data_IF_687908041102
#
_entry.id   IF_687908041102
#
_cell.length_a   1.000
_cell.length_b   1.000
_cell.length_c   1.000
_cell.angle_alpha   90.00
_cell.angle_beta   90.00
_cell.angle_gamma   90.00
#
_symmetry.space_group_name_H-M   'P 1'
#
loop_
_entity.id
_entity.type
_entity.pdbx_description
1 polymer ?
#
# COMPACT_ATOMS: atom_id res chain seq x y z
N UNK A 1 -0.48 4.57 -2.86
CA UNK A 1 -0.95 5.65 -2.79
C UNK A 1 -1.09 6.12 -1.64
N UNK A 2 -2.20 6.01 -0.76
CA UNK A 2 -2.20 6.66 0.35
C UNK A 2 -0.84 6.42 1.24
N UNK A 3 -0.32 5.29 1.44
CA UNK A 3 0.62 4.47 2.58
C UNK A 3 1.88 6.20 2.15
N UNK A 4 1.97 6.02 0.39
CA UNK A 4 2.85 7.54 0.56
C UNK A 4 2.89 8.22 0.99
N UNK A 5 1.44 8.70 1.52
CA UNK A 5 0.83 9.88 2.05
C UNK A 5 0.86 10.08 3.12
N UNK A 6 0.30 8.73 4.14
CA UNK A 6 0.49 8.86 5.62
C UNK A 6 1.75 8.51 5.65
N UNK A 7 2.77 7.58 5.66
CA UNK A 7 4.14 7.72 6.18
C UNK A 7 4.53 8.83 5.43
N UNK A 8 4.38 9.27 5.04
CA UNK A 8 4.86 10.87 4.40
C UNK A 8 4.36 11.96 5.58
N UNK A 9 2.85 11.92 5.89
CA UNK A 9 2.15 12.54 7.42
C UNK A 9 3.65 12.17 8.82
N UNK A 10 3.65 10.87 8.89
CA UNK A 10 4.12 11.25 10.04
C UNK A 10 5.91 11.41 10.06
N UNK A 11 6.33 11.30 8.59
CA UNK A 11 7.91 11.88 7.97
C UNK A 11 7.47 13.62 8.28
N UNK A 12 6.29 14.16 8.05
CA UNK A 12 6.40 15.41 8.33
C UNK A 12 5.59 15.99 9.90
N UNK A 13 5.00 15.31 10.56
CA UNK A 13 4.88 15.14 11.93
C UNK A 13 6.39 15.54 12.52
N UNK A 14 7.21 14.51 12.22
CA UNK A 14 8.74 14.55 12.55
C UNK A 14 9.54 15.56 12.36
N UNK A 15 8.75 16.24 10.88
CA UNK A 15 10.24 17.30 10.29
C UNK A 15 9.11 18.64 10.78
N UNK A 16 7.74 18.82 11.42
CA UNK A 16 7.19 19.85 11.72
C UNK A 16 7.90 19.95 12.79
N UNK A 17 7.84 19.08 13.67
CA UNK A 17 8.49 19.00 15.25
C UNK A 17 9.81 19.25 15.48
N UNK A 18 10.84 18.87 14.43
CA UNK A 18 11.93 19.78 14.36
C UNK A 18 11.77 20.74 13.49
N UNK A 19 10.97 20.98 12.68
CA UNK A 19 11.23 22.82 12.46
C UNK A 19 10.53 23.72 13.59
N UNK A 20 9.71 23.27 14.39
CA UNK A 20 9.10 23.98 15.60
C UNK A 20 10.55 23.78 16.34
N UNK A 21 11.38 22.75 16.54
CA UNK A 21 12.88 22.82 17.80
C UNK A 21 13.74 23.71 17.45
N UNK A 22 13.97 23.56 15.97
CA UNK A 22 15.27 24.31 14.93
C UNK A 22 14.51 25.96 14.33
N UNK A 23 13.16 26.23 14.57
CA UNK A 23 12.80 27.55 14.29
C UNK A 23 12.99 28.49 15.18
N UNK A 24 14.12 28.96 15.91
CA UNK A 24 14.32 30.04 17.40
C UNK A 24 14.38 30.98 16.83
N UNK A 25 12.45 30.69 17.34
CA UNK A 25 12.18 32.42 16.90
C UNK A 25 12.65 32.71 18.96
N UNK A 26 13.50 33.75 19.00
CA UNK A 26 14.02 34.04 20.60
C UNK A 26 12.83 35.39 20.08
N UNK A 27 12.17 35.26 21.24
CA UNK A 27 11.27 36.08 22.48
C UNK A 27 10.73 36.15 23.15
N UNK A 28 11.53 35.69 24.30
CA UNK A 28 11.58 36.08 25.60
C UNK A 28 9.70 35.40 26.24
N UNK A 29 9.38 34.44 26.83
CA UNK A 29 9.13 34.27 27.92
C UNK A 29 9.82 33.10 29.09
N UNK A 30 10.38 32.95 30.29
CA UNK A 30 10.26 31.76 30.57
C UNK A 30 9.01 31.04 31.37
N UNK A 31 8.74 29.81 31.48
CA UNK A 31 7.80 28.97 32.07
C UNK A 31 8.72 27.42 32.43
N UNK A 32 9.14 27.44 33.68
CA UNK A 32 9.61 26.21 34.62
C UNK A 32 8.48 25.28 34.17
N UNK A 33 8.93 24.30 33.88
CA UNK A 33 8.73 22.81 34.37
C UNK A 33 9.26 21.84 34.07
N UNK A 34 10.56 21.45 34.50
CA UNK A 34 11.33 20.11 35.02
C UNK A 34 10.58 18.99 34.77
N UNK A 35 10.90 17.99 33.65
CA UNK A 35 10.94 15.99 33.79
C UNK A 35 11.30 15.85 33.23
N UNK A 36 12.16 15.09 34.43
CA UNK A 36 13.58 13.98 33.71
C UNK A 36 13.56 13.02 32.62
N UNK A 37 14.07 12.67 32.09
CA UNK A 37 14.38 11.51 31.06
C UNK A 37 14.52 10.25 32.38
N UNK A 38 13.61 9.36 31.68
CA UNK A 38 14.39 7.69 32.33
C UNK A 38 14.44 7.21 31.21
N UNK A 39 15.92 6.79 31.25
CA UNK A 39 16.51 6.11 30.07
C UNK A 39 15.82 4.81 30.18
N UNK A 40 16.07 4.21 29.09
CA UNK A 40 16.09 2.77 28.45
C UNK A 40 17.09 1.46 29.38
N UNK A 41 16.23 0.10 30.07
CA UNK A 41 16.72 -0.60 29.29
C UNK A 41 15.66 -1.83 28.35
N UNK A 42 16.48 -2.16 27.80
CA UNK A 42 16.31 -3.66 27.41
C UNK A 42 15.96 -4.84 27.85
N UNK A 43 14.97 -5.40 27.84
CA UNK A 43 15.06 -6.95 27.63
C UNK A 43 13.49 -7.53 27.57
N UNK A 44 13.01 -8.28 26.95
CA UNK A 44 12.34 -9.39 27.01
C UNK A 44 12.31 -9.91 27.94
N UNK A 45 10.84 -10.60 27.99
CA UNK A 45 9.90 -12.14 28.34
C UNK A 45 9.09 -12.23 28.33
N UNK A 46 8.64 -12.99 27.87
CA UNK A 46 7.18 -13.80 27.75
C UNK A 46 6.62 -14.18 28.93
N UNK A 47 5.24 -14.10 28.99
CA UNK A 47 5.08 -14.96 30.38
C UNK A 47 3.31 -14.29 30.80
N UNK A 48 2.09 -15.45 30.17
CA UNK A 48 1.02 -15.75 30.67
C UNK A 48 0.90 -15.00 32.09
N UNK A 49 -0.72 -14.74 32.38
CA UNK A 49 -1.74 -15.54 33.09
C UNK A 49 -2.92 -14.72 33.33
N UNK A 50 -3.80 -15.10 33.22
CA UNK A 50 -5.26 -14.55 33.77
C UNK A 50 -5.37 -14.12 34.51
N UNK A 51 -6.68 -12.58 34.63
CA UNK A 51 -7.64 -12.72 35.30
C UNK A 51 -8.98 -11.79 35.03
N UNK A 52 -9.85 -11.86 35.08
CA UNK A 52 -11.16 -11.71 34.83
C UNK A 52 -11.11 -10.14 36.10
N UNK A 53 -11.82 -9.49 35.90
CA UNK A 53 -13.04 -8.82 36.39
C UNK A 53 -13.51 -7.43 35.86
N UNK A 54 -15.12 -8.13 35.42
CA UNK A 54 -16.32 -6.77 34.83
C UNK A 54 -15.88 -5.39 35.68
N UNK A 55 -16.24 -4.13 35.37
CA UNK A 55 -17.26 -3.49 35.84
C UNK A 55 -17.58 -2.64 34.10
N UNK A 56 -18.93 -2.39 33.63
CA UNK A 56 -19.25 -1.64 32.73
C UNK A 56 -18.70 -0.08 31.93
N UNK A 57 -19.57 -0.16 31.22
CA UNK A 57 -19.89 0.92 30.71
C UNK A 57 -19.16 2.18 29.65
N UNK A 58 -19.96 2.06 28.08
CA UNK A 58 -19.49 2.59 27.38
C UNK A 58 -18.31 2.52 25.93
N UNK A 59 -18.56 1.42 25.51
CA UNK A 59 -17.90 1.52 24.50
C UNK A 59 -18.95 1.24 22.58
N UNK A 60 -18.85 2.48 22.80
CA UNK A 60 -19.49 2.43 21.15
C UNK A 60 -18.50 2.93 20.07
N UNK A 61 -17.69 2.29 20.00
CA UNK A 61 -17.02 1.55 18.48
C UNK A 61 -16.48 0.15 19.10
N UNK A 62 -16.97 -0.60 18.63
CA UNK A 62 -16.61 -2.16 18.58
C UNK A 62 -15.30 -2.14 18.21
N UNK A 63 -14.16 -2.39 18.74
CA UNK A 63 -13.51 -3.16 18.43
C UNK A 63 -12.70 -4.25 17.67
N UNK A 64 -14.17 -4.98 17.40
CA UNK A 64 -14.38 -6.14 16.65
C UNK A 64 -14.27 -6.17 15.20
N UNK A 65 -14.45 -5.12 14.76
CA UNK A 65 -13.91 -4.73 13.09
C UNK A 65 -12.90 -4.38 12.81
N UNK A 66 -12.37 -4.54 13.34
CA UNK A 66 -10.51 -4.04 12.88
C UNK A 66 -9.79 -5.48 13.52
N UNK A 67 -9.92 -6.37 13.58
CA UNK A 67 -9.20 -8.04 13.46
C UNK A 67 -9.53 -8.28 12.28
N UNK A 68 -8.58 -8.10 11.35
CA UNK A 68 -8.25 -8.25 10.16
C UNK A 68 -8.48 -9.17 9.35
N UNK A 69 -8.88 -8.98 7.68
CA UNK A 69 -8.67 -10.53 7.20
C UNK A 69 -7.02 -11.37 7.51
N UNK A 70 -6.42 -10.87 8.13
CA UNK A 70 -5.01 -10.97 8.87
C UNK A 70 -4.82 -12.46 10.01
N UNK A 71 -6.36 -12.49 11.06
CA UNK A 71 -6.04 -12.96 11.95
C UNK A 71 -6.86 -14.41 11.18
N UNK A 72 -8.06 -13.89 10.32
CA UNK A 72 -8.72 -15.27 9.97
C UNK A 72 -8.26 -15.85 8.98
N UNK A 73 -6.94 -15.58 8.33
CA UNK A 73 -6.14 -15.79 7.32
C UNK A 73 -5.07 -16.92 8.16
N UNK A 74 -4.09 -16.50 9.29
CA UNK A 74 -4.16 -16.93 9.89
C UNK A 74 -4.27 -18.19 10.80
N UNK A 75 -4.95 -18.14 10.79
CA UNK A 75 -6.25 -19.49 11.51
C UNK A 75 -6.23 -20.81 10.22
N UNK A 76 -6.38 -20.28 9.07
CA UNK A 76 -6.46 -21.17 8.12
C UNK A 76 -5.30 -22.08 7.72
N UNK A 77 -4.03 -21.74 8.28
CA UNK A 77 -2.93 -21.83 7.76
C UNK A 77 -2.51 -23.17 9.02
N UNK A 78 -3.35 -22.92 10.19
CA UNK A 78 -2.92 -23.81 11.03
C UNK A 78 -3.34 -25.61 11.42
N UNK A 79 -4.09 -25.94 10.43
CA UNK A 79 -4.30 -26.86 10.05
C UNK A 79 -3.72 -27.82 9.62
N UNK A 80 -3.43 -28.85 10.63
CA UNK A 80 -2.06 -29.54 9.96
C UNK A 80 -2.43 -30.71 8.87
N UNK A 81 -4.18 -31.18 8.57
CA UNK A 81 -3.98 -32.10 7.44
C UNK A 81 -3.94 -31.17 6.13
N UNK A 82 -3.82 -30.06 5.93
CA UNK A 82 -3.96 -29.55 5.09
C UNK A 82 -2.41 -29.54 4.61
N UNK A 83 -0.92 -29.79 5.84
CA UNK A 83 -0.15 -29.90 5.58
C UNK A 83 1.21 -31.40 4.95
N UNK A 84 0.02 -32.09 5.14
CA UNK A 84 0.80 -33.72 4.67
C UNK A 84 0.44 -34.08 3.08
N UNK A 85 -0.30 -33.27 2.20
CA UNK A 85 -1.12 -33.94 1.31
C UNK A 85 -0.56 -33.58 0.28
N UNK A 86 0.80 -32.50 -0.16
CA UNK A 86 1.09 -32.36 -1.40
C UNK A 86 3.37 -31.95 -1.24
N UNK A 87 4.21 -32.82 -0.82
CA UNK A 87 5.77 -32.82 -1.46
C UNK A 87 5.46 -32.19 -3.17
N UNK A 88 5.47 -30.59 -2.74
CA UNK A 88 5.49 -30.36 -4.23
C UNK A 88 6.83 -30.52 -4.78
N UNK A 89 7.13 -31.46 -5.70
CA UNK A 89 8.73 -31.65 -6.44
C UNK A 89 9.34 -30.64 -6.12
N UNK A 90 9.69 -29.98 -6.23
CA UNK A 90 10.42 -28.57 -5.97
C UNK A 90 11.37 -28.40 -7.51
N UNK A 91 12.03 -29.91 -7.61
CA UNK A 91 12.78 -30.58 -8.27
C UNK A 91 12.40 -30.28 -9.72
N UNK A 92 10.88 -30.18 -10.12
CA UNK A 92 10.17 -29.93 -11.50
C UNK A 92 9.72 -28.28 -11.68
N UNK A 93 10.40 -27.39 -10.71
CA UNK A 93 10.77 -26.16 -11.08
C UNK A 93 11.68 -25.50 -11.41
N UNK A 94 11.96 -25.61 -12.59
CA UNK A 94 12.97 -24.93 -13.23
C UNK A 94 13.13 -24.09 -13.47
N UNK A 95 12.36 -22.92 -13.31
CA UNK A 95 12.62 -21.04 -13.71
C UNK A 95 12.17 -20.41 -11.99
N UNK A 96 12.10 -21.40 -11.20
CA UNK A 96 12.18 -21.53 -9.66
C UNK A 96 13.69 -21.67 -9.10
N UNK A 97 14.06 -22.52 -9.49
CA UNK A 97 15.75 -23.42 -9.20
C UNK A 97 16.72 -21.62 -9.65
N UNK A 98 16.42 -21.19 -10.98
CA UNK A 98 17.50 -20.25 -11.30
C UNK A 98 17.11 -18.88 -10.55
N UNK A 99 15.52 -18.69 -10.36
CA UNK A 99 15.58 -17.53 -8.90
C UNK A 99 16.27 -17.69 -7.91
N UNK A 100 16.44 -19.04 -7.29
CA UNK A 100 16.82 -19.99 -5.94
C UNK A 100 18.59 -19.58 -5.92
N UNK A 101 18.96 -19.84 -7.69
CA UNK A 101 21.07 -19.46 -7.43
C UNK A 101 21.22 -18.03 -7.48
N UNK A 102 20.19 -16.63 -8.10
CA UNK A 102 20.10 -15.99 -8.22
C UNK A 102 20.16 -15.31 -6.42
N UNK A 103 19.23 -15.24 -6.27
CA UNK A 103 18.74 -14.98 -4.59
C UNK A 103 19.81 -15.81 -3.85
N UNK A 104 20.41 -16.80 -3.96
CA UNK A 104 21.86 -16.97 -2.86
C UNK A 104 22.96 -16.21 -3.37
N UNK A 105 23.26 -16.28 -4.28
CA UNK A 105 24.34 -15.57 -4.70
C UNK A 105 23.99 -13.92 -4.70
N UNK A 106 22.78 -12.91 -3.91
CA UNK A 106 23.08 -12.26 -3.30
C UNK A 106 22.78 -10.95 -4.45
N UNK A 107 22.39 -11.60 -5.72
CA UNK A 107 21.98 -10.99 -7.04
C UNK A 107 20.68 -10.21 -6.57
N UNK A 108 19.81 -10.28 -6.17
CA UNK A 108 17.86 -9.36 -5.70
C UNK A 108 18.34 -9.10 -4.55
N UNK A 109 17.72 -7.83 -5.18
CA UNK A 109 17.95 -6.32 -4.02
C UNK A 109 16.26 -6.63 -4.05
N UNK A 110 15.93 -6.40 -2.82
CA UNK A 110 14.24 -6.52 -2.28
C UNK A 110 14.07 -5.72 -0.62
N UNK A 111 12.80 -5.10 -0.80
CA UNK A 111 13.04 -4.63 0.46
C UNK A 111 12.27 -5.51 1.50
N UNK A 112 13.88 -6.18 2.80
CA UNK A 112 12.90 -6.59 3.89
C UNK A 112 11.74 -6.73 4.48
N UNK A 113 10.98 -7.34 5.12
CA UNK A 113 9.77 -7.40 5.71
C UNK A 113 8.29 -7.62 4.85
N UNK A 114 8.63 -8.14 3.69
CA UNK A 114 7.74 -8.58 2.64
C UNK A 114 7.04 -10.24 2.56
N UNK A 115 8.62 -10.63 3.10
CA UNK A 115 8.30 -12.15 2.94
C UNK A 115 7.41 -12.86 3.58
N UNK A 116 6.92 -12.69 5.10
CA UNK A 116 6.02 -13.24 5.61
C UNK A 116 4.55 -12.97 5.43
N UNK A 117 4.24 -11.44 5.24
CA UNK A 117 3.15 -11.00 4.00
C UNK A 117 2.72 -11.68 3.18
N UNK A 118 4.14 -12.07 1.98
CA UNK A 118 3.69 -13.14 1.41
C UNK A 118 3.62 -14.43 1.33
N UNK A 119 3.44 -14.70 2.49
CA UNK A 119 3.88 -16.24 3.36
C UNK A 119 4.42 -17.11 2.02
N UNK A 120 6.31 -16.28 2.24
CA UNK A 120 7.33 -16.87 1.89
C UNK A 120 7.88 -17.56 3.25
N UNK A 121 8.68 -18.69 3.15
CA UNK A 121 9.51 -19.48 4.35
C UNK A 121 10.78 -18.89 4.68
N UNK A 122 11.18 -18.12 3.77
CA UNK A 122 12.51 -17.04 3.95
C UNK A 122 12.39 -15.96 3.08
N UNK A 123 13.60 -15.43 3.28
CA UNK A 123 14.22 -14.12 2.59
C UNK A 123 14.30 -14.75 1.34
N UNK A 124 15.25 -16.05 1.11
CA UNK A 124 15.61 -16.17 0.46
C UNK A 124 14.45 -16.81 -0.67
N UNK A 125 13.69 -17.62 -0.26
CA UNK A 125 12.69 -18.01 -1.09
C UNK A 125 11.78 -16.77 -1.29
N UNK A 126 12.00 -15.85 -0.48
CA UNK A 126 11.36 -14.54 -1.01
C UNK A 126 11.47 -13.97 -1.98
N UNK A 127 12.94 -13.69 -1.96
CA UNK A 127 13.80 -12.74 -3.27
C UNK A 127 13.81 -13.84 -4.57
N UNK A 128 14.24 -15.06 -4.50
CA UNK A 128 14.00 -15.89 -5.36
C UNK A 128 12.14 -15.87 -6.57
N UNK A 129 11.30 -16.13 -5.50
CA UNK A 129 10.18 -15.90 -6.30
C UNK A 129 10.05 -14.62 -6.87
N UNK A 130 10.57 -13.46 -6.32
CA UNK A 130 10.42 -12.18 -6.56
C UNK A 130 11.36 -11.72 -8.03
N UNK A 131 12.31 -12.62 -7.82
CA UNK A 131 13.36 -12.85 -9.28
C UNK A 131 12.47 -13.31 -10.24
N UNK A 132 11.73 -14.38 -10.39
CA UNK A 132 11.02 -14.73 -11.03
C UNK A 132 9.31 -13.92 -11.43
N UNK A 133 9.24 -13.30 -10.66
CA UNK A 133 7.93 -12.71 -10.72
C UNK A 133 8.15 -10.87 -11.76
N UNK A 134 9.49 -10.56 -11.24
CA UNK A 134 9.63 -9.15 -12.00
C UNK A 134 9.56 -9.58 -13.71
N UNK A 135 10.78 -10.83 -13.70
CA UNK A 135 10.66 -11.10 -15.47
C UNK A 135 9.35 -11.35 -16.21
N UNK A 136 8.37 -11.75 -15.27
CA UNK A 136 7.00 -12.34 -15.76
C UNK A 136 6.14 -11.35 -15.87
N UNK A 137 6.17 -10.36 -14.84
CA UNK A 137 5.73 -8.94 -14.68
C UNK A 137 6.35 -7.80 -15.82
N UNK A 138 7.46 -7.61 -16.28
CA UNK A 138 8.15 -7.41 -17.57
C UNK A 138 8.05 -7.83 -18.89
N UNK A 139 7.28 -9.02 -18.98
CA UNK A 139 6.62 -9.95 -20.22
C UNK A 139 5.49 -9.32 -20.51
N UNK A 140 4.41 -9.44 -19.16
CA UNK A 140 3.40 -8.69 -19.21
C UNK A 140 3.07 -7.43 -20.10
N UNK A 141 4.12 -6.49 -19.64
CA UNK A 141 4.00 -5.01 -19.58
C UNK A 141 4.60 -4.63 -21.00
N UNK A 142 5.37 -5.60 -21.37
CA UNK A 142 5.90 -5.49 -22.83
C UNK A 142 5.48 -5.64 -24.13
N UNK A 143 4.25 -6.07 -23.75
CA UNK A 143 2.93 -6.76 -24.93
C UNK A 143 2.10 -5.83 -24.68
N UNK A 144 2.09 -5.00 -25.70
CA UNK A 144 1.06 -3.33 -25.74
C UNK A 144 0.04 -3.46 -25.48
N UNK A 145 -0.35 -4.69 -26.54
CA UNK A 145 -2.18 -4.62 -25.87
C UNK A 145 -2.33 -5.18 -24.61
N UNK A 146 -1.77 -6.05 -23.71
CA UNK A 146 -1.79 -6.23 -22.58
C UNK A 146 -1.59 -4.64 -20.76
N UNK A 147 -0.18 -4.17 -21.65
CA UNK A 147 -0.30 -2.67 -21.05
C UNK A 147 -1.05 -1.67 -21.15
N UNK A 148 -1.74 -1.88 -22.25
CA UNK A 148 -2.41 -0.88 -22.52
C UNK A 148 -3.95 -1.42 -21.84
N UNK A 149 -4.39 -2.68 -21.65
CA UNK A 149 -5.67 -3.09 -21.44
C UNK A 149 -5.35 -2.90 -19.20
N UNK A 150 -4.64 -3.11 -19.45
CA UNK A 150 -3.82 -2.92 -17.60
C UNK A 150 -4.21 -1.29 -17.25
N UNK A 151 -3.39 -0.71 -18.13
CA UNK A 151 -3.75 0.98 -17.57
C UNK A 151 -5.19 1.12 -17.73
N UNK A 152 -5.79 0.99 -18.81
CA UNK A 152 -7.11 1.21 -18.53
C UNK A 152 -7.88 0.85 -17.54
N UNK A 153 -7.80 -0.49 -17.86
CA UNK A 153 -8.44 -0.98 -16.15
C UNK A 153 -8.18 -0.44 -14.59
N UNK A 154 -6.79 -0.24 -14.72
CA UNK A 154 -6.57 0.58 -13.30
C UNK A 154 -6.97 1.97 -13.42
N UNK A 155 -6.88 2.77 -14.48
CA UNK A 155 -7.79 3.92 -14.44
C UNK A 155 -9.39 3.84 -14.28
N UNK A 156 -10.00 2.94 -14.65
CA UNK A 156 -11.51 2.62 -14.86
C UNK A 156 -11.76 2.14 -12.98
N UNK A 157 -11.01 1.38 -12.61
CA UNK A 157 -11.69 1.19 -11.33
C UNK A 157 -11.41 2.50 -9.81
N UNK A 158 -10.17 3.19 -10.71
CA UNK A 158 -9.76 4.31 -9.68
C UNK A 158 -10.90 5.33 -9.72
N UNK A 159 -11.15 5.31 -10.79
CA UNK A 159 -12.46 6.30 -11.36
C UNK A 159 -13.48 6.00 -10.99
N UNK A 160 -13.82 4.91 -10.81
CA UNK A 160 -15.55 4.17 -10.14
C UNK A 160 -15.12 4.58 -8.38
N UNK A 161 -14.20 4.09 -8.10
CA UNK A 161 -14.21 4.65 -6.41
C UNK A 161 -14.08 5.76 -6.45
N UNK A 162 -13.55 6.42 -7.06
CA UNK A 162 -14.09 8.28 -6.94
C UNK A 162 -15.25 8.77 -7.11
N UNK A 163 -16.07 7.94 -8.32
CA UNK A 163 -17.57 8.27 -8.71
C UNK A 163 -18.62 7.64 -7.43
N UNK A 164 -18.53 6.53 -6.91
CA UNK A 164 -19.05 6.10 -5.48
C UNK A 164 -18.82 7.14 -4.33
N UNK A 165 -17.85 8.04 -4.46
CA UNK A 165 -17.62 9.11 -2.87
C UNK A 165 -18.53 10.26 -4.08
N UNK A 166 -19.08 10.52 -4.65
CA UNK A 166 -19.35 11.20 -5.13
C UNK A 166 -18.82 12.42 -6.24
N UNK A 167 -17.53 12.10 -6.29
CA UNK A 167 -16.37 13.33 -6.95
C UNK A 167 -16.30 13.16 -8.59
N UNK A 168 -16.17 14.19 -8.81
CA UNK A 168 -15.80 14.34 -10.54
C UNK A 168 -14.30 13.96 -10.59
N UNK A 169 -14.46 13.22 -11.87
CA UNK A 169 -13.48 12.21 -12.25
C UNK A 169 -11.94 12.82 -13.16
N UNK A 170 -12.33 14.65 -13.94
CA UNK A 170 -11.67 15.23 -15.01
C UNK A 170 -10.56 15.15 -14.53
N UNK A 171 -9.76 15.62 -13.16
CA UNK A 171 -9.05 15.96 -12.85
C UNK A 171 -7.81 15.03 -12.71
N UNK A 172 -8.60 13.31 -11.98
CA UNK A 172 -8.07 12.41 -11.63
C UNK A 172 -7.33 12.03 -12.95
N UNK A 173 -8.65 11.97 -14.37
CA UNK A 173 -8.14 11.70 -15.54
C UNK A 173 -7.02 12.43 -15.58
N UNK A 174 -6.71 13.82 -16.00
CA UNK A 174 -5.54 14.14 -16.33
C UNK A 174 -4.65 13.84 -15.53
N UNK A 175 -4.83 13.76 -14.27
CA UNK A 175 -3.37 13.63 -13.34
C UNK A 175 -3.06 11.96 -13.58
N UNK A 176 -3.70 11.27 -14.09
CA UNK A 176 -3.53 9.60 -14.32
C UNK A 176 -2.68 9.67 -15.97
N UNK A 177 -3.30 10.16 -16.75
CA UNK A 177 -2.85 10.07 -18.43
C UNK A 177 -1.47 10.48 -17.99
N UNK A 178 -0.72 12.22 -17.40
CA UNK A 178 0.34 12.37 -17.43
C UNK A 178 1.26 11.56 -16.48
N UNK A 179 0.80 10.81 -15.77
CA UNK A 179 1.68 9.57 -15.09
C UNK A 179 1.78 8.61 -15.99
N UNK A 180 1.02 8.01 -16.60
CA UNK A 180 0.78 7.02 -17.36
C UNK A 180 2.24 7.51 -18.64
N UNK A 181 1.77 8.61 -19.31
CA UNK A 181 2.91 9.28 -20.57
C UNK A 181 4.11 9.58 -19.66
N UNK A 182 4.43 9.75 -18.72
CA UNK A 182 5.95 9.55 -17.93
C UNK A 182 6.68 8.52 -17.82
N UNK A 183 5.56 7.64 -17.22
CA UNK A 183 6.29 6.23 -17.05
C UNK A 183 6.48 5.75 -18.89
N UNK A 184 5.78 5.76 -19.33
CA UNK A 184 5.79 4.87 -20.82
C UNK A 184 6.96 6.00 -21.65
N UNK A 185 7.40 7.05 -21.66
CA UNK A 185 8.79 8.00 -21.85
C UNK A 185 10.31 7.14 -21.47
N UNK A 186 10.36 5.92 -22.05
CA UNK A 186 12.43 5.94 -22.05
C UNK A 186 13.26 6.76 -21.25
N UNK A 187 12.44 7.89 -22.33
CA UNK A 187 13.96 9.37 -21.29
C UNK A 187 13.68 9.40 -19.93
N UNK A 188 12.45 9.41 -19.49
CA UNK A 188 12.72 9.76 -18.51
C UNK A 188 12.36 8.25 -16.73
N UNK A 189 12.90 7.06 -17.43
CA UNK A 189 13.42 6.18 -16.58
C UNK A 189 14.85 6.71 -15.93
N UNK A 190 15.86 7.01 -16.65
CA UNK A 190 16.89 7.95 -15.34
C UNK A 190 16.38 8.49 -14.52
N UNK A 191 15.72 9.95 -14.51
CA UNK A 191 15.16 10.54 -13.69
C UNK A 191 14.08 9.87 -12.98
N UNK A 192 13.21 8.70 -12.97
CA UNK A 192 12.66 7.75 -12.05
C UNK A 192 13.46 6.92 -11.28
N UNK A 193 14.52 6.04 -11.76
CA UNK A 193 15.05 5.53 -11.32
C UNK A 193 16.27 6.49 -10.07
N UNK A 194 16.49 7.21 -9.94
CA UNK A 194 17.18 8.63 -9.17
C UNK A 194 16.39 8.30 -8.16
N UNK A 195 14.87 9.48 -8.50
CA UNK A 195 13.61 9.67 -7.46
C UNK A 195 13.61 8.56 -6.68
N UNK A 196 13.20 6.87 -6.57
CA UNK A 196 12.59 6.14 -6.53
C UNK A 196 13.77 5.30 -5.59
N UNK A 197 15.00 4.97 -6.09
CA UNK A 197 15.86 4.55 -5.50
C UNK A 197 16.41 5.01 -4.13
N UNK A 198 16.67 6.28 -4.41
CA UNK A 198 16.58 7.23 -3.08
C UNK A 198 15.17 6.83 -2.14
N UNK A 199 14.70 6.12 -2.65
CA UNK A 199 13.52 5.98 -1.26
C UNK A 199 12.93 3.90 -1.35
N UNK A 200 14.72 3.79 -1.81
CA UNK A 200 14.53 2.30 -1.60
C UNK A 200 13.82 1.33 -2.72
N UNK A 201 13.46 1.75 -3.01
CA UNK A 201 12.72 1.03 -4.56
C UNK A 201 13.61 0.24 -5.13
N UNK A 202 13.79 -1.19 -5.30
CA UNK A 202 14.89 -1.92 -5.63
C UNK A 202 14.92 -1.91 -7.68
N UNK A 203 13.65 -1.77 -7.98
CA UNK A 203 13.45 -2.25 -9.63
C UNK A 203 12.60 -1.05 -9.89
N UNK A 204 12.60 -0.47 -11.44
CA UNK A 204 11.37 -0.11 -11.65
C UNK A 204 10.28 -1.09 -12.33
N UNK A 205 10.33 -2.12 -11.93
CA UNK A 205 9.22 -2.91 -12.41
C UNK A 205 7.57 -2.75 -11.75
N UNK A 206 6.84 -3.71 -12.32
CA UNK A 206 5.70 -3.45 -12.09
C UNK A 206 5.24 -3.51 -10.69
N UNK A 207 6.19 -4.67 -9.78
CA UNK A 207 6.01 -5.14 -8.48
C UNK A 207 6.59 -4.28 -7.82
N UNK A 208 7.71 -3.82 -7.85
CA UNK A 208 8.45 -2.63 -7.17
C UNK A 208 7.55 -1.19 -7.00
N UNK A 209 7.65 -0.85 -7.77
CA UNK A 209 6.72 0.56 -8.10
C UNK A 209 5.53 0.46 -7.80
N UNK A 210 4.35 -0.13 -8.54
CA UNK A 210 3.06 -0.26 -8.51
C UNK A 210 2.35 -0.97 -7.34
N UNK A 211 3.22 -1.89 -7.00
CA UNK A 211 2.16 -2.94 -5.87
C UNK A 211 2.98 -3.01 -4.69
N UNK A 212 4.26 -3.16 -4.25
CA UNK A 212 5.41 -2.38 -2.93
C UNK A 212 5.01 -1.52 -2.51
N UNK A 213 5.92 -0.76 -3.47
CA UNK A 213 5.84 1.20 -3.45
C UNK A 213 4.27 1.83 -3.23
N UNK A 214 3.43 1.54 -3.70
CA UNK A 214 2.30 2.41 -4.26
C UNK A 214 1.51 1.68 -3.25
N UNK A 215 0.96 0.75 -3.25
CA UNK A 215 -0.15 0.04 -2.88
C UNK A 215 0.34 -0.90 -1.54
N UNK A 216 1.48 -1.21 -1.72
CA UNK A 216 1.47 -2.55 0.09
C UNK A 216 1.64 -1.40 1.09
N UNK A 217 2.66 -0.26 0.89
CA UNK A 217 2.88 1.10 1.52
C UNK A 217 1.52 1.49 1.91
N UNK A 218 0.52 1.64 0.94
CA UNK A 218 -0.81 2.46 1.48
C UNK A 218 -1.18 1.69 2.62
N UNK A 219 -1.42 0.38 2.25
CA UNK A 219 -2.28 -0.54 2.94
C UNK A 219 -1.34 -0.98 4.67
N UNK A 220 -0.32 -0.85 4.88
CA UNK A 220 0.58 -0.89 6.20
C UNK A 220 -0.18 0.91 6.44
N UNK A 221 0.45 1.80 5.60
CA UNK A 221 -0.16 3.12 7.03
C UNK A 221 -1.33 2.97 7.19
N UNK A 222 -2.94 2.45 6.35
CA UNK A 222 -4.04 2.31 6.67
C UNK A 222 -4.10 1.58 8.51
N UNK A 223 -3.23 0.67 8.38
CA UNK A 223 -2.96 0.02 9.69
C UNK A 223 -2.57 0.36 10.87
N UNK A 224 -1.68 1.56 10.93
CA UNK A 224 -0.88 2.43 11.55
C UNK A 224 -1.08 3.90 10.65
N UNK A 225 -2.05 4.70 10.92
CA UNK A 225 -2.47 6.11 10.63
C UNK A 225 -1.81 6.74 11.96
N UNK A 226 -1.32 8.37 10.98
CA UNK A 226 -0.84 8.99 12.13
C UNK A 226 -2.28 9.95 12.84
N UNK A 227 -1.24 9.71 14.19
CA UNK A 227 -2.45 10.65 15.31
C UNK A 227 -3.47 11.16 14.98
N UNK A 228 -2.63 12.28 14.49
CA UNK A 228 -3.22 13.94 13.79
C UNK A 228 -4.29 13.63 12.73
N UNK A 229 -3.82 12.20 12.21
CA UNK A 229 -5.05 12.39 11.21
C UNK A 229 -6.10 11.71 11.62
N UNK A 230 -6.20 10.18 12.79
CA UNK A 230 -7.11 9.81 13.53
C UNK A 230 -7.94 11.29 14.39
N UNK A 231 -7.58 12.13 15.02
CA UNK A 231 -7.53 13.70 15.66
C UNK A 231 -8.68 13.96 15.00
N UNK A 232 -8.26 14.17 13.84
CA UNK A 232 -9.14 15.07 13.24
C UNK A 232 -10.52 14.48 12.55
N UNK A 233 -10.32 13.28 12.11
CA UNK A 233 -11.20 12.51 11.66
C UNK A 233 -12.69 12.14 12.46
N UNK A 234 -11.89 11.59 14.07
CA UNK A 234 -12.30 11.15 14.98
C UNK A 234 -13.32 12.20 15.86
N UNK A 235 -13.24 13.20 15.46
CA UNK A 235 -13.89 14.49 16.17
C UNK A 235 -15.42 14.88 15.64
N UNK A 236 -16.26 14.51 16.28
CA UNK A 236 -17.28 14.55 16.66
C UNK A 236 -18.22 15.71 16.18
N UNK A 237 -17.31 17.26 15.93
CA UNK A 237 -18.03 18.68 16.18
C UNK A 237 -17.53 18.49 14.59
N UNK A 238 -16.56 18.13 13.62
CA UNK A 238 -16.70 18.91 12.18
C UNK A 238 -17.67 17.37 11.70
N UNK A 239 -18.04 18.68 10.54
CA UNK A 239 -19.11 17.72 9.68
C UNK A 239 -18.09 17.11 8.43
N UNK A 240 -18.95 16.00 7.77
CA UNK A 240 -17.44 15.33 6.76
C UNK A 240 -17.12 16.55 5.82
N UNK A 241 -17.86 17.60 5.33
CA UNK A 241 -17.07 18.79 4.13
C UNK A 241 -16.06 18.94 4.80
N UNK A 242 -16.36 19.56 6.64
CA UNK A 242 -14.92 20.28 7.31
C UNK A 242 -13.98 19.32 7.34
N UNK A 243 -14.27 18.02 7.68
CA UNK A 243 -13.35 16.76 7.58
C UNK A 243 -12.17 17.04 6.63
N UNK A 244 -13.12 16.56 5.34
CA UNK A 244 -12.55 16.89 4.10
C UNK A 244 -11.52 17.54 3.99
N UNK A 245 -12.09 19.21 3.78
CA UNK A 245 -11.59 20.24 3.74
C UNK A 245 -10.31 20.48 4.81
N UNK A 246 -10.68 19.82 5.64
CA UNK A 246 -9.03 20.00 6.46
C UNK A 246 -8.24 19.17 6.15
N UNK A 247 -8.47 17.77 5.73
CA UNK A 247 -7.36 17.11 5.00
C UNK A 247 -6.95 17.38 4.18
N UNK A 248 -8.00 17.96 3.09
CA UNK A 248 -7.64 18.32 2.15
C UNK A 248 -6.23 19.64 1.93
N UNK A 249 -6.61 20.64 3.10
CA UNK A 249 -5.89 21.64 3.21
C UNK A 249 -4.34 21.06 3.97
N UNK A 250 -4.34 20.32 4.94
CA UNK A 250 -3.26 19.65 5.02
C UNK A 250 -2.49 19.28 4.59
N UNK A 251 -3.35 18.10 3.51
CA UNK A 251 -2.42 17.01 2.06
C UNK A 251 -1.72 18.11 1.35
N UNK A 252 -2.36 19.40 0.93
CA UNK A 252 -1.67 20.09 -0.35
C UNK A 252 -0.73 20.99 0.22
N UNK A 253 -0.82 21.41 1.89
CA UNK A 253 0.38 22.57 2.58
C UNK A 253 1.46 21.23 2.59
N UNK A 254 1.26 20.24 3.01
CA UNK A 254 2.77 19.20 2.98
C UNK A 254 2.76 18.71 1.61
N UNK A 255 2.25 18.45 0.72
CA UNK A 255 2.85 18.09 -0.42
C UNK A 255 3.89 19.42 -1.32
N UNK A 256 2.71 20.60 -1.04
CA UNK A 256 3.43 21.81 -1.38
C UNK A 256 4.66 21.84 -0.91
N UNK A 257 5.23 22.06 0.67
CA UNK A 257 6.61 21.76 1.31
C UNK A 257 7.42 21.00 0.49
N UNK A 258 7.05 19.51 0.19
CA UNK A 258 7.66 18.31 -0.25
C UNK A 258 8.30 18.50 -1.89
N UNK A 259 7.37 18.87 -2.50
CA UNK A 259 7.38 19.85 -3.91
C UNK A 259 8.97 20.81 -4.01
N UNK A 260 8.89 21.28 -3.12
CA UNK A 260 10.33 22.29 -3.09
C UNK A 260 11.82 21.38 -3.04
N UNK A 261 11.43 20.45 -2.33
CA UNK A 261 12.51 19.50 -2.39
C UNK A 261 12.77 18.49 -2.85
N UNK A 262 12.12 18.34 -4.46
CA UNK A 262 11.80 17.33 -5.54
C UNK A 262 13.00 17.79 -5.89
N UNK A 263 13.61 16.32 -6.78
CA UNK A 263 15.53 16.18 -7.63
C UNK A 263 14.77 16.89 -8.30
N UNK A 264 13.27 16.69 -9.45
CA UNK A 264 13.14 16.79 -10.81
C UNK A 264 11.70 17.37 -9.84
N UNK A 265 11.40 18.98 -10.91
CA UNK A 265 10.12 19.12 -10.64
C UNK A 265 9.24 18.69 -11.62
N UNK A 266 9.41 18.10 -12.43
CA UNK A 266 8.54 17.05 -13.97
C UNK A 266 8.55 15.90 -13.22
N UNK A 267 9.63 15.38 -11.99
CA UNK A 267 9.25 14.01 -12.25
C UNK A 267 8.16 12.91 -11.40
N UNK A 268 8.76 11.93 -11.92
CA UNK A 268 7.43 10.65 -11.50
C UNK A 268 6.79 10.91 -9.91
N UNK A 269 7.59 11.59 -8.92
CA UNK A 269 6.90 11.59 -7.63
C UNK A 269 6.06 12.92 -7.68
N UNK A 270 6.56 14.09 -8.82
CA UNK A 270 5.72 15.12 -8.65
C UNK A 270 3.99 14.84 -9.46
N UNK A 271 4.08 13.88 -10.20
CA UNK A 271 3.38 13.51 -11.02
C UNK A 271 2.26 12.32 -9.58
N UNK A 272 3.00 11.28 -9.03
CA UNK A 272 2.43 10.90 -8.24
C UNK A 272 1.67 11.90 -7.07
N UNK A 273 2.19 12.92 -6.81
CA UNK A 273 2.04 13.52 -5.98
C UNK A 273 0.07 14.48 -6.73
N UNK A 274 0.01 14.52 -7.28
CA UNK A 274 -1.10 15.05 -8.19
C UNK A 274 -1.75 14.04 -8.01
N UNK A 275 -2.02 12.96 -8.47
CA UNK A 275 -2.66 11.68 -8.17
C UNK A 275 -3.37 11.91 -6.46
N UNK A 276 -2.36 11.89 -5.33
CA UNK A 276 -2.53 11.28 -4.10
C UNK A 276 -2.95 12.60 -3.69
N UNK A 277 -3.41 14.17 -4.07
CA UNK A 277 -4.34 14.98 -3.75
C UNK A 277 -5.30 14.88 -4.25
N UNK A 278 -5.66 14.37 -5.57
CA UNK A 278 -7.03 13.73 -6.14
C UNK A 278 -7.82 12.72 -4.96
N UNK A 279 -7.23 11.82 -5.06
CA UNK A 279 -7.59 10.33 -4.43
C UNK A 279 -7.36 10.49 -2.62
N UNK A 280 -6.16 10.80 -2.22
CA UNK A 280 -6.46 10.76 -0.70
C UNK A 280 -7.67 11.07 0.12
N UNK A 281 -7.91 12.03 -0.07
CA UNK A 281 -9.18 13.13 1.08
C UNK A 281 -10.31 12.15 0.94
N UNK A 282 -10.16 11.18 -0.30
CA UNK A 282 -11.58 10.26 -0.69
C UNK A 282 -11.74 8.99 0.04
N UNK A 283 -10.23 8.53 0.02
CA UNK A 283 -10.11 7.28 0.31
C UNK A 283 -9.70 7.41 2.03
N UNK A 284 -9.60 8.42 2.52
CA UNK A 284 -8.89 8.64 4.19
C UNK A 284 -10.21 8.39 4.88
N UNK A 285 -11.24 9.43 4.53
CA UNK A 285 -12.60 9.57 4.82
C UNK A 285 -13.01 7.53 5.09
N UNK A 286 -12.43 7.09 3.50
CA UNK A 286 -13.31 5.89 3.74
C UNK A 286 -12.50 4.89 5.18
N UNK A 287 -11.54 4.94 4.91
CA UNK A 287 -10.88 3.72 5.57
C UNK A 287 -10.86 4.66 7.41
N UNK A 288 -10.73 5.58 7.67
CA UNK A 288 -10.57 6.27 8.57
C UNK A 288 -12.08 7.25 8.56
N UNK A 289 -13.25 6.60 8.55
CA UNK A 289 -14.43 7.45 8.99
C UNK A 289 -14.78 8.88 8.75
N UNK A 290 -16.02 8.68 8.00
CA UNK A 290 -16.89 10.34 7.64
C UNK A 290 -17.44 9.76 5.89
N UNK A 291 -17.08 8.35 5.54
CA UNK A 291 -17.62 8.40 4.24
C UNK A 291 -18.79 7.39 4.71
N UNK A 292 -19.93 6.77 3.36
CA UNK A 292 -21.10 6.15 3.33
C UNK A 292 -20.83 4.53 4.18
N UNK A 293 -20.93 3.80 4.57
CA UNK A 293 -20.95 2.49 4.73
C UNK A 293 -20.41 1.81 3.19
N UNK A 294 -21.30 1.76 2.41
CA UNK A 294 -21.32 0.73 1.15
C UNK A 294 -19.88 1.37 0.40
N UNK A 295 -19.25 3.06 0.26
CA UNK A 295 -18.18 3.27 0.04
C UNK A 295 -16.78 2.92 1.07
N UNK A 296 -17.15 2.54 2.19
CA UNK A 296 -15.94 2.04 2.91
C UNK A 296 -16.32 0.76 2.50
N UNK A 297 -17.30 -0.52 2.73
CA UNK A 297 -16.66 -1.58 2.04
C UNK A 297 -16.23 -2.23 0.63
N UNK A 298 -16.52 -0.77 -0.70
CA UNK A 298 -15.58 -0.75 -1.40
C UNK A 298 -14.26 -0.64 -1.38
N UNK A 299 -14.30 -0.03 -0.87
CA UNK A 299 -12.38 0.23 -0.60
C UNK A 299 -12.04 -0.90 0.18
N UNK A 300 -12.60 -1.08 0.88
CA UNK A 300 -12.27 -2.43 1.68
C UNK A 300 -12.11 -3.72 0.78
N UNK A 301 -13.19 -3.98 -0.05
CA UNK A 301 -13.06 -4.71 -0.67
C UNK A 301 -11.61 -4.99 -1.99
N UNK A 302 -11.95 -3.55 -2.21
CA UNK A 302 -10.47 -3.51 -3.14
C UNK A 302 -9.13 -3.59 -2.88
N UNK A 303 -9.18 -3.23 -1.29
CA UNK A 303 -7.30 -3.77 -0.23
C UNK A 303 -7.45 -5.14 -0.60
N UNK A 304 -8.67 -6.08 0.45
CA UNK A 304 -8.70 -7.57 -0.11
C UNK A 304 -8.55 -7.82 -1.51
N UNK A 305 -9.05 -7.36 -2.63
CA UNK A 305 -8.26 -8.08 -3.67
C UNK A 305 -7.28 -7.95 -4.06
N UNK A 306 -6.32 -6.56 -3.95
CA UNK A 306 -4.85 -6.16 -3.82
C UNK A 306 -4.01 -7.11 -3.11
N UNK A 307 -4.26 -7.37 -1.55
CA UNK A 307 -3.62 -8.36 -0.92
C UNK A 307 -3.90 -9.64 -1.29
N UNK A 308 -5.18 -9.87 -1.55
CA UNK A 308 -5.28 -11.83 -1.81
C UNK A 308 -4.67 -12.31 -3.52
N UNK A 309 -4.55 -10.78 -4.29
CA UNK A 309 -3.95 -11.00 -4.90
C UNK A 309 -1.83 -11.15 -4.81
N UNK A 310 -1.55 -10.19 -4.22
CA UNK A 310 -0.08 -10.34 -3.82
C UNK A 310 -0.06 -12.02 -3.17
N UNK A 311 -0.34 -12.24 -2.21
CA UNK A 311 -0.10 -13.60 -1.67
C UNK A 311 -0.34 -14.79 -2.66
N UNK A 312 -1.70 -14.47 -3.69
CA UNK A 312 -1.77 -15.71 -4.24
C UNK A 312 -0.39 -16.02 -5.32
N UNK A 313 -0.12 -15.11 -5.95
CA UNK A 313 1.17 -14.89 -6.82
C UNK A 313 2.70 -15.05 -5.92
N UNK A 314 2.87 -15.19 -5.00
CA UNK A 314 3.73 -16.16 -4.41
C UNK A 314 3.51 -17.50 -3.47
N UNK A 315 2.60 -18.08 -4.07
CA UNK A 315 1.95 -19.63 -3.65
C UNK A 315 2.60 -20.15 -4.84
N UNK A 316 3.36 -21.01 -4.79
CA UNK A 316 4.17 -22.11 -5.54
C UNK A 316 2.30 -23.23 -5.82
N UNK A 317 1.64 -23.42 -5.14
CA UNK A 317 0.11 -24.25 -5.36
C UNK A 317 -0.52 -23.54 -6.14
N UNK A 318 -0.82 -22.20 -6.83
CA UNK A 318 -1.34 -21.67 -7.38
C UNK A 318 -1.14 -20.92 -8.63
N UNK A 319 0.21 -20.81 -8.73
CA UNK A 319 0.95 -20.55 -9.78
C UNK A 319 2.16 -21.09 -10.19
N UNK A 320 2.89 -21.79 -11.53
CA UNK A 320 3.38 -22.37 -11.80
C UNK A 320 4.76 -21.42 -12.13
N UNK A 321 5.53 -21.65 -11.57
CA UNK A 321 7.04 -21.35 -11.55
C UNK A 321 7.94 -22.42 -12.67
N UNK A 322 7.60 -22.87 -13.47
CA UNK A 322 7.76 -23.98 -14.22
C UNK A 322 8.60 -23.26 -15.21
N UNK A 323 8.36 -22.29 -16.13
CA UNK A 323 8.88 -21.42 -17.04
C UNK A 323 8.49 -20.15 -16.34
N UNK A 324 9.15 -19.16 -17.53
CA UNK A 324 8.89 -17.86 -18.08
C UNK A 324 7.48 -17.42 -18.46
N UNK A 325 7.23 -18.45 -19.54
CA UNK A 325 5.80 -18.13 -20.46
C UNK A 325 4.60 -18.63 -19.20
N UNK A 326 4.79 -19.86 -19.07
CA UNK A 326 3.49 -20.74 -17.78
C UNK A 326 3.33 -19.76 -16.18
N UNK A 327 4.63 -19.05 -16.06
CA UNK A 327 4.34 -17.86 -14.92
C UNK A 327 3.68 -16.72 -15.44
N UNK A 328 4.14 -16.11 -16.86
CA UNK A 328 3.38 -14.77 -17.24
C UNK A 328 1.76 -14.77 -17.60
N UNK A 329 1.41 -16.49 -18.45
CA UNK A 329 0.30 -17.00 -18.43
C UNK A 329 -0.68 -16.59 -16.90
N UNK A 330 -0.40 -17.50 -15.71
CA UNK A 330 -1.00 -17.38 -14.93
C UNK A 330 -1.13 -16.17 -14.10
N UNK A 331 -0.07 -15.45 -13.99
CA UNK A 331 0.08 -13.91 -13.65
C UNK A 331 -1.21 -13.00 -14.29
N UNK A 332 -1.34 -12.93 -15.36
CA UNK A 332 -1.98 -12.37 -16.16
C UNK A 332 -3.53 -12.55 -15.97
N UNK A 333 -3.63 -13.89 -15.98
CA UNK A 333 -4.92 -15.25 -15.71
C UNK A 333 -5.35 -14.25 -14.54
N UNK A 334 -4.51 -14.63 -13.29
CA UNK A 334 -5.26 -13.85 -12.02
C UNK A 334 -5.54 -12.35 -12.12
N UNK A 335 -4.41 -11.51 -12.62
CA UNK A 335 -4.54 -10.53 -12.22
C UNK A 335 -5.67 -9.89 -13.16
N UNK A 336 -6.06 -10.55 -14.86
CA UNK A 336 -7.56 -10.34 -15.28
C UNK A 336 -8.93 -10.68 -14.69
N UNK A 337 -9.13 -11.91 -14.04
CA UNK A 337 -9.89 -12.19 -12.69
C UNK A 337 -10.57 -11.29 -11.64
N UNK A 338 -8.85 -10.83 -11.55
CA UNK A 338 -9.17 -9.42 -9.71
C UNK A 338 -9.89 -7.84 -10.58
N UNK A 339 -8.91 -8.04 -12.09
CA UNK A 339 -10.18 -6.54 -12.26
C UNK A 339 -11.39 -7.45 -12.88
N UNK A 340 -11.78 -7.92 -13.24
CA UNK A 340 -12.97 -7.95 -13.45
C UNK A 340 -14.02 -8.24 -12.54
N UNK A 341 -13.51 -9.01 -11.36
CA UNK A 341 -14.67 -9.14 -10.14
C UNK A 341 -14.55 -7.81 -9.33
N UNK A 342 -13.83 -6.66 -9.45
CA UNK A 342 -13.63 -5.31 -9.06
C UNK A 342 -14.56 -4.55 -10.21
N UNK A 343 -14.24 -5.02 -11.10
CA UNK A 343 -15.08 -4.03 -11.72
C UNK A 343 -16.45 -4.12 -12.10
N UNK A 344 -16.99 -5.92 -11.79
CA UNK A 344 -18.13 -5.82 -11.80
C UNK A 344 -18.75 -5.54 -10.57
N UNK A 345 -18.54 -5.70 -9.42
CA UNK A 345 -18.09 -4.95 -7.31
C UNK A 345 -18.93 -3.53 -7.94
N UNK A 346 -17.94 -3.37 -8.79
CA UNK A 346 -18.23 -1.13 -8.92
C UNK A 346 -19.04 -0.76 -9.76
N UNK A 347 -19.64 -1.81 -10.82
CA UNK A 347 -20.79 -1.96 -11.69
C UNK A 347 -22.39 -1.53 -11.16
N UNK A 348 -22.02 -2.64 -10.42
CA UNK A 348 -23.28 -3.37 -9.26
C UNK A 348 -24.19 -2.65 -8.38
N UNK A 349 -22.77 -1.58 -7.94
CA UNK A 349 -23.03 -0.54 -7.04
C UNK A 349 -23.54 0.96 -7.78
N UNK A 350 -23.18 1.27 -8.98
CA UNK A 350 -22.93 2.25 -9.54
C UNK A 350 -24.71 2.44 -10.06
N UNK A 351 -25.48 0.97 -10.06
CA UNK A 351 -26.78 1.07 -10.65
C UNK A 351 -28.20 1.45 -9.51
N UNK A 352 -28.72 2.62 -10.29
CA UNK A 352 -29.22 2.97 -8.72
C UNK A 352 -30.67 1.34 -8.72
N UNK A 353 -30.80 1.27 -7.61
CA UNK A 353 -31.92 0.33 -7.05
C UNK A 353 -33.45 1.03 -7.16
#
# INVERSE_FOLDING_TARGET
MLASVITRLRIIETDINRLVTEGGYDRGKKFICGISQPQMPLRLRCGTVFSSRRTGSLSLLSEDSFHSCFDDFSSCLDDPSVRETLTFDRSSLAFYQEGLEEAANGNVDFRKSRAEFCGCDSDVDFAAKLWCLRRAFANIVADEHRRLWLTNAGRQIMADLLRHDGRETREFYSAYDDIIEFVNNEVNHEKMWEELSARKVADLGMWDVLLDFVLLDAFDDITHPPATIIALLSNKFLTRKMKESSLSTVLWTTISAKRRRLLYADGFINHFYNLTLIMTPSLALAFFGGSSDAYRELCQFFKEQVCSFVVEIFNLQNIRYTSLEELTEDLHSSLASRIETLQTRLSNELLPT
#
